data_IF_128812929865
#
_entry.id   IF_128812929865
#
_cell.length_a   1.000
_cell.length_b   1.000
_cell.length_c   1.000
_cell.angle_alpha   90.00
_cell.angle_beta   90.00
_cell.angle_gamma   90.00
#
_symmetry.space_group_name_H-M   'P 1'
#
loop_
_entity.id
_entity.type
_entity.pdbx_description
1 polymer ?
#
# COMPACT_ATOMS: atom_id res chain seq x y z
N UNK A 1 27.05 -4.72 12.71
CA UNK A 1 25.99 -5.25 12.24
C UNK A 1 24.76 -4.44 12.09
N UNK A 2 24.34 -3.67 10.52
CA UNK A 2 23.29 -2.61 10.12
C UNK A 2 23.05 -2.68 8.94
N UNK A 3 23.22 -3.60 8.00
CA UNK A 3 23.50 -3.96 6.36
C UNK A 3 22.03 -3.72 5.71
N UNK A 4 20.78 -4.55 6.71
CA UNK A 4 19.50 -4.65 5.32
C UNK A 4 19.07 -3.56 5.30
N UNK A 5 18.92 -2.93 6.72
CA UNK A 5 17.55 -1.59 6.65
C UNK A 5 18.25 -0.69 5.91
N UNK A 6 19.26 -0.37 6.06
CA UNK A 6 19.74 0.66 4.74
C UNK A 6 19.95 0.34 3.52
N UNK A 7 20.04 -1.12 3.38
CA UNK A 7 19.95 -1.66 1.69
C UNK A 7 18.20 -1.83 1.38
N UNK A 8 17.51 -1.75 2.29
CA UNK A 8 15.97 -1.44 2.45
C UNK A 8 15.74 -0.08 1.80
N UNK A 9 16.18 0.86 2.54
CA UNK A 9 16.10 2.13 2.40
C UNK A 9 16.37 2.55 0.92
N UNK A 10 18.04 2.07 0.37
CA UNK A 10 18.54 2.74 -0.86
C UNK A 10 17.46 2.41 -1.79
N UNK A 11 16.70 0.98 -1.72
CA UNK A 11 16.03 0.00 -2.74
C UNK A 11 14.63 1.02 -2.35
N UNK A 12 14.12 1.61 -1.88
CA UNK A 12 12.90 1.79 -1.52
C UNK A 12 12.83 3.51 -2.07
N UNK A 13 14.20 3.98 -2.04
CA UNK A 13 14.40 5.61 -2.50
C UNK A 13 15.01 5.48 -4.16
N UNK A 14 15.13 4.14 -4.40
CA UNK A 14 15.31 3.79 -6.09
C UNK A 14 14.25 4.19 -7.06
N UNK A 15 12.50 3.67 -6.79
CA UNK A 15 11.45 3.81 -6.63
C UNK A 15 10.32 4.49 -6.52
N UNK A 16 10.91 4.69 -5.13
CA UNK A 16 9.60 5.74 -4.62
C UNK A 16 10.25 7.11 -3.70
N UNK A 17 9.55 8.29 -3.92
CA UNK A 17 9.40 9.63 -3.21
C UNK A 17 9.08 9.56 -2.03
N UNK A 18 9.19 10.52 -0.61
CA UNK A 18 8.36 10.90 0.15
C UNK A 18 7.99 12.46 -0.52
N UNK A 19 8.13 12.93 -1.61
CA UNK A 19 7.78 13.83 -2.17
C UNK A 19 6.66 13.90 -3.55
N UNK A 20 5.79 14.73 -3.20
CA UNK A 20 4.73 14.20 -4.43
C UNK A 20 5.62 15.10 -5.54
N UNK A 21 6.31 13.88 -6.10
CA UNK A 21 6.96 14.66 -7.60
C UNK A 21 6.18 13.68 -8.54
N UNK A 22 5.57 12.44 -8.37
CA UNK A 22 5.28 11.50 -9.45
C UNK A 22 3.61 10.86 -8.88
N UNK A 23 3.39 9.58 -9.56
CA UNK A 23 2.07 8.83 -8.97
C UNK A 23 2.52 8.65 -7.68
N UNK A 24 0.80 8.91 -7.06
CA UNK A 24 0.78 8.43 -5.88
C UNK A 24 0.43 7.14 -6.01
N UNK A 25 1.21 6.26 -5.27
CA UNK A 25 0.72 5.14 -4.65
C UNK A 25 0.32 4.46 -3.25
N UNK A 26 -0.55 4.41 -2.74
CA UNK A 26 -0.75 4.03 -1.14
C UNK A 26 -1.16 2.36 -1.14
N UNK A 27 -0.38 1.96 0.02
CA UNK A 27 -0.15 0.72 0.58
C UNK A 27 -0.05 0.45 2.07
N UNK A 28 -0.20 -0.29 2.14
CA UNK A 28 0.13 -1.61 3.76
C UNK A 28 1.48 -1.54 4.13
N UNK A 29 1.76 -1.25 5.49
CA UNK A 29 3.08 -2.16 5.44
C UNK A 29 3.31 -3.40 4.92
N UNK A 30 2.16 -4.58 5.24
CA UNK A 30 2.34 -5.81 4.59
C UNK A 30 2.68 -6.13 3.10
N UNK A 31 2.33 -5.11 2.71
CA UNK A 31 2.18 -4.95 1.11
C UNK A 31 3.87 -4.14 0.98
N UNK A 32 4.52 -3.53 1.31
CA UNK A 32 5.54 -3.23 1.67
C UNK A 32 6.51 -4.47 1.41
N UNK A 33 6.52 -5.18 2.57
CA UNK A 33 7.45 -6.20 3.37
C UNK A 33 6.85 -7.26 2.24
N UNK A 34 6.24 -7.77 1.20
CA UNK A 34 5.91 -8.81 0.35
C UNK A 34 6.91 -8.46 -0.42
N UNK A 35 7.06 -7.61 -1.00
CA UNK A 35 8.72 -6.82 -2.44
C UNK A 35 9.90 -7.10 -1.71
N UNK A 36 9.68 -7.47 -0.25
CA UNK A 36 11.43 -7.20 0.34
C UNK A 36 11.43 -8.25 0.35
N UNK A 37 10.37 -9.63 0.58
CA UNK A 37 10.62 -10.91 0.89
C UNK A 37 11.25 -11.59 -0.71
N UNK A 38 11.16 -10.77 -1.55
CA UNK A 38 11.43 -11.00 -3.16
C UNK A 38 13.24 -11.00 -3.39
N UNK A 39 13.75 -9.67 -2.49
CA UNK A 39 15.21 -9.28 -2.76
C UNK A 39 15.80 -9.29 -1.49
N UNK A 40 15.56 -9.83 0.05
CA UNK A 40 15.97 -10.08 0.69
C UNK A 40 15.50 -11.54 1.64
N UNK A 41 17.11 -12.15 2.05
CA UNK A 41 16.13 -13.22 2.46
C UNK A 41 15.31 -12.99 3.58
N UNK A 42 14.55 -14.22 3.59
CA UNK A 42 12.85 -14.21 4.66
C UNK A 42 13.39 -14.24 5.64
N UNK A 43 14.34 -14.54 6.79
CA UNK A 43 14.95 -14.35 7.93
C UNK A 43 16.04 -12.91 7.46
N UNK A 44 15.84 -11.49 8.64
CA UNK A 44 14.98 -11.10 9.47
C UNK A 44 13.92 -10.34 9.34
N UNK A 45 13.65 -9.81 8.10
CA UNK A 45 12.71 -9.14 7.78
C UNK A 45 11.09 -9.10 8.11
N UNK A 46 10.69 -8.29 8.88
CA UNK A 46 8.96 -8.39 9.31
C UNK A 46 8.08 -6.71 8.95
N UNK A 47 7.47 -7.07 9.95
CA UNK A 47 6.26 -5.23 9.71
C UNK A 47 7.21 -4.15 10.27
N UNK A 48 7.52 -4.95 11.29
CA UNK A 48 7.99 -3.77 12.20
C UNK A 48 9.19 -3.00 11.21
N UNK A 49 10.11 -3.65 10.72
CA UNK A 49 11.44 -2.99 10.21
C UNK A 49 11.10 -2.23 8.90
N UNK A 50 10.21 -2.21 8.24
CA UNK A 50 9.10 -2.01 7.56
C UNK A 50 8.42 -0.55 7.73
N UNK A 51 7.97 -0.45 8.81
CA UNK A 51 7.00 0.24 9.58
C UNK A 51 8.32 1.48 9.84
N UNK A 52 9.39 1.34 10.79
CA UNK A 52 10.77 1.91 11.12
C UNK A 52 10.96 2.37 9.33
N UNK A 53 11.89 1.90 8.62
CA UNK A 53 12.24 2.07 7.46
C UNK A 53 11.54 3.10 7.14
N UNK A 54 10.13 3.41 6.49
CA UNK A 54 9.26 4.08 5.73
C UNK A 54 8.83 5.26 6.67
N UNK A 55 9.46 5.08 8.62
CA UNK A 55 9.05 6.11 9.11
C UNK A 55 10.33 7.39 9.19
N UNK A 56 11.55 6.80 8.83
CA UNK A 56 12.66 7.31 8.99
C UNK A 56 12.88 7.73 7.67
N UNK A 57 12.31 7.49 6.46
CA UNK A 57 12.74 8.00 5.66
C UNK A 57 11.49 8.98 4.94
N UNK A 58 10.53 8.98 6.02
CA UNK A 58 9.82 10.41 6.35
C UNK A 58 8.41 9.92 5.20
N UNK A 59 7.67 9.20 4.88
CA UNK A 59 6.91 8.97 4.04
C UNK A 59 5.82 9.21 5.20
N UNK A 60 4.57 9.04 4.91
CA UNK A 60 3.56 9.77 5.09
C UNK A 60 2.28 9.06 5.06
N UNK A 61 1.45 9.45 6.45
CA UNK A 61 -0.02 8.52 5.94
C UNK A 61 -1.05 8.93 5.74
N UNK A 62 -2.36 8.14 4.65
CA UNK A 62 -2.89 8.54 4.65
C UNK A 62 -4.28 7.40 4.67
N UNK A 63 -5.92 8.08 5.44
CA UNK A 63 -6.78 7.17 5.59
C UNK A 63 -7.24 7.26 3.71
N UNK A 64 -7.38 5.63 3.22
CA UNK A 64 -7.72 5.25 2.22
C UNK A 64 -9.59 4.54 2.60
N UNK A 65 -10.68 4.47 2.22
CA UNK A 65 -11.67 4.27 1.87
C UNK A 65 -11.65 2.78 1.13
N UNK A 66 -11.95 1.86 1.72
CA UNK A 66 -12.97 0.47 1.43
C UNK A 66 -14.14 0.40 0.45
N UNK A 67 -13.96 0.48 -0.60
CA UNK A 67 -15.17 0.37 -1.52
C UNK A 67 -15.68 -1.07 -1.66
N UNK A 68 -17.18 -1.73 -1.96
CA UNK A 68 -17.23 -2.82 -2.11
C UNK A 68 -18.30 -2.95 -2.94
N UNK A 69 -18.36 -3.55 -4.07
CA UNK A 69 -19.42 -3.52 -5.68
C UNK A 69 -20.67 -4.71 -5.17
N UNK A 70 -21.58 -4.02 -4.65
CA UNK A 70 -22.62 -4.78 -4.24
C UNK A 70 -23.92 -4.76 -5.35
N UNK A 71 -23.90 -5.62 -6.01
CA UNK A 71 -24.87 -6.18 -7.54
C UNK A 71 -25.63 -6.66 -6.54
N UNK A 72 -27.32 -5.34 -6.75
CA UNK A 72 -28.57 -6.06 -6.46
C UNK A 72 -28.96 -6.23 -7.84
N UNK A 73 -29.57 -7.75 -7.97
CA UNK A 73 -30.11 -8.01 -9.24
C UNK A 73 -31.83 -8.14 -8.66
N UNK A 74 -32.41 -7.12 -9.24
CA UNK A 74 -34.10 -7.13 -9.00
C UNK A 74 -34.54 -8.23 -10.54
N UNK A 75 -35.57 -8.74 -9.60
CA UNK A 75 -36.37 -9.99 -10.67
C UNK A 75 -37.53 -9.08 -10.32
N UNK A 76 -37.69 -8.32 -11.86
CA UNK A 76 -38.79 -7.45 -12.46
C UNK A 76 -38.53 -8.56 -13.71
N UNK A 77 -39.85 -8.56 -14.63
CA UNK A 77 -40.06 -8.93 -15.66
C UNK A 77 -38.99 -8.16 -16.73
N UNK A 78 -38.26 -7.94 -16.51
CA UNK A 78 -36.96 -7.43 -16.98
C UNK A 78 -36.25 -7.43 -15.83
N UNK A 79 -35.07 -8.24 -16.21
CA UNK A 79 -33.54 -8.08 -15.81
C UNK A 79 -33.04 -6.55 -15.55
N UNK A 80 -32.88 -5.93 -14.26
CA UNK A 80 -32.29 -4.79 -14.20
C UNK A 80 -30.90 -5.22 -13.07
N UNK A 81 -29.72 -4.97 -13.39
CA UNK A 81 -28.45 -4.56 -12.71
C UNK A 81 -28.64 -3.53 -12.32
N UNK A 82 -28.43 -3.04 -10.79
CA UNK A 82 -27.96 -2.23 -10.36
C UNK A 82 -26.98 -2.84 -9.60
N UNK A 83 -25.78 -1.70 -9.91
CA UNK A 83 -24.84 -1.64 -9.11
C UNK A 83 -24.32 -0.60 -8.16
N UNK A 84 -24.20 -0.60 -6.73
CA UNK A 84 -23.97 0.26 -6.02
C UNK A 84 -23.00 -0.48 -5.24
N UNK A 85 -21.67 1.24 -5.04
CA UNK A 85 -20.78 0.77 -4.00
C UNK A 85 -21.38 1.56 -2.49
N UNK A 86 -20.62 0.92 -1.90
CA UNK A 86 -20.42 0.97 -0.30
C UNK A 86 -19.42 0.82 0.01
N UNK A 87 -19.54 1.55 1.59
CA UNK A 87 -18.10 2.24 1.66
C UNK A 87 -18.45 0.61 2.94
N UNK A 88 -17.46 -0.03 2.63
CA UNK A 88 -17.22 -0.82 4.10
C UNK A 88 -16.32 -0.83 5.05
N UNK A 89 -15.03 0.37 4.70
CA UNK A 89 -14.21 0.25 5.96
C UNK A 89 -13.58 1.41 5.67
N UNK A 90 -12.35 1.57 6.32
CA UNK A 90 -11.65 2.40 6.40
C UNK A 90 -10.37 1.94 7.08
N UNK A 91 -8.77 1.91 6.32
CA UNK A 91 -7.50 1.62 6.46
C UNK A 91 -6.69 2.89 6.67
N UNK A 92 -5.56 2.57 7.17
CA UNK A 92 -4.20 3.50 6.88
C UNK A 92 -3.56 2.78 6.07
N UNK A 93 -2.90 3.84 5.54
CA UNK A 93 -1.80 3.21 3.94
C UNK A 93 -0.59 4.24 4.47
N UNK A 94 0.03 4.17 3.74
CA UNK A 94 1.42 5.21 3.02
C UNK A 94 1.25 5.81 2.27
N UNK A 95 1.82 6.69 1.69
CA UNK A 95 1.92 7.27 0.46
C UNK A 95 3.19 7.12 0.05
N UNK A 96 3.40 6.21 -1.15
CA UNK A 96 4.67 6.25 -2.06
C UNK A 96 4.34 7.18 -3.44
N UNK A 97 5.27 7.99 -3.46
CA UNK A 97 5.41 8.78 -5.11
C UNK A 97 6.70 8.12 -5.89
N UNK A 98 5.56 7.54 -7.15
CA UNK A 98 6.20 7.18 -8.12
C UNK A 98 7.73 8.06 -8.50
N UNK A 99 9.39 7.69 -8.66
CA UNK A 99 10.03 8.34 -9.29
C UNK A 99 10.01 8.21 -10.66
N UNK A 100 10.10 9.37 -11.49
CA UNK A 100 10.43 9.73 -12.96
C UNK A 100 11.80 9.47 -13.09
#
# INVERSE_FOLDING_TARGET
>A
MNDYKETMQKILLEYYSNTPEGSKIQMQTSAVLSWFKGVIPSQPVNEHDVFEVLTDLGFKHSQKIIYEKNVIKKATKWEEEISEEIEVGRILVWNLYERI
#
